data_IF_451103197178
#
_entry.id   IF_451103197178
#
_cell.length_a   1.000
_cell.length_b   1.000
_cell.length_c   1.000
_cell.angle_alpha   90.00
_cell.angle_beta   90.00
_cell.angle_gamma   90.00
#
_symmetry.space_group_name_H-M   'P 1'
#
loop_
_entity.id
_entity.type
_entity.pdbx_description
1 polymer ?
#
# COMPACT_ATOMS: atom_id res chain seq x y z
N UNK A 1 -33.68 -9.31 36.98
CA UNK A 1 -33.85 -8.55 36.01
C UNK A 1 -32.52 -7.48 35.26
N UNK A 2 -31.22 -8.25 36.04
CA UNK A 2 -30.03 -7.64 35.89
C UNK A 2 -29.37 -8.13 34.92
N UNK A 3 -30.41 -9.22 34.02
CA UNK A 3 -29.84 -9.75 32.85
C UNK A 3 -30.03 -8.87 31.42
N UNK A 4 -31.43 -8.02 31.45
CA UNK A 4 -31.36 -6.68 30.53
C UNK A 4 -30.44 -5.80 30.63
N UNK A 5 -30.33 -5.10 31.73
CA UNK A 5 -29.44 -4.25 31.77
C UNK A 5 -28.08 -4.27 31.46
N UNK A 6 -27.21 -5.38 31.41
CA UNK A 6 -25.70 -6.31 31.06
C UNK A 6 -25.72 -6.13 29.46
N UNK A 7 -27.66 -6.40 28.75
CA UNK A 7 -27.24 -6.21 26.88
C UNK A 7 -27.05 -4.78 26.78
N UNK A 8 -27.75 -3.75 27.55
CA UNK A 8 -28.03 -2.81 26.95
C UNK A 8 -26.62 -2.03 26.79
N UNK A 9 -26.39 -2.20 28.47
CA UNK A 9 -24.33 -2.00 28.93
C UNK A 9 -23.31 -2.53 27.78
N UNK A 10 -23.48 -3.51 27.18
CA UNK A 10 -22.79 -3.90 25.78
C UNK A 10 -23.11 -3.40 24.23
N UNK A 11 -23.94 -2.43 24.25
CA UNK A 11 -24.53 -1.44 22.83
C UNK A 11 -23.17 -0.08 23.52
N UNK A 12 -21.95 -1.03 22.58
CA UNK A 12 -20.47 0.18 22.23
C UNK A 12 -20.98 1.26 22.46
N UNK A 13 -20.66 2.60 23.03
CA UNK A 13 -20.77 3.86 23.26
C UNK A 13 -20.92 4.44 22.10
N UNK A 14 -22.06 5.02 21.47
CA UNK A 14 -22.12 5.20 19.70
C UNK A 14 -21.20 6.65 19.42
N UNK A 15 -20.67 7.09 20.24
CA UNK A 15 -19.11 8.32 20.55
C UNK A 15 -18.07 7.87 20.51
N UNK A 16 -17.88 6.25 20.74
CA UNK A 16 -16.83 5.44 20.57
C UNK A 16 -16.92 4.60 19.33
N UNK A 17 -18.04 4.27 18.97
CA UNK A 17 -18.40 3.76 18.22
C UNK A 17 -17.87 4.88 16.61
N UNK A 18 -18.11 6.02 17.16
CA UNK A 18 -18.03 7.18 15.64
C UNK A 18 -16.48 7.24 15.32
N UNK A 19 -15.99 7.10 16.47
CA UNK A 19 -14.03 7.21 16.59
C UNK A 19 -13.87 6.15 15.12
N UNK A 20 -14.47 5.13 15.33
CA UNK A 20 -14.52 3.89 14.62
C UNK A 20 -14.65 4.18 13.39
N UNK A 21 -15.94 4.59 13.32
CA UNK A 21 -16.54 4.82 11.69
C UNK A 21 -16.03 5.97 10.81
N UNK A 22 -15.08 6.65 11.30
CA UNK A 22 -14.25 7.45 10.82
C UNK A 22 -13.20 7.48 10.37
N UNK A 23 -12.61 6.56 11.40
CA UNK A 23 -10.81 6.18 11.04
C UNK A 23 -10.98 5.64 10.03
N UNK A 24 -12.12 4.39 10.19
CA UNK A 24 -11.87 2.99 9.10
C UNK A 24 -11.82 3.77 7.64
N UNK A 25 -12.76 4.66 7.10
CA UNK A 25 -13.02 5.29 5.98
C UNK A 25 -11.80 6.22 5.44
N UNK A 26 -11.32 6.83 6.41
CA UNK A 26 -10.51 7.79 6.25
C UNK A 26 -8.83 7.13 6.21
N UNK A 27 -8.92 6.48 6.78
CA UNK A 27 -7.49 4.95 6.31
C UNK A 27 -7.54 4.36 5.01
N UNK A 28 -9.12 3.84 4.70
CA UNK A 28 -9.15 3.62 3.57
C UNK A 28 -8.80 4.16 2.41
N UNK A 29 -9.81 5.59 2.55
CA UNK A 29 -9.41 6.93 1.65
C UNK A 29 -7.97 6.76 1.28
N UNK A 30 -6.92 7.20 1.69
CA UNK A 30 -5.46 7.21 1.87
C UNK A 30 -4.91 6.33 1.39
N UNK A 31 -5.40 5.54 1.93
CA UNK A 31 -4.52 4.05 1.37
C UNK A 31 -5.00 3.54 -0.21
N UNK A 32 -6.08 3.41 -0.27
CA UNK A 32 -6.65 3.35 -1.90
C UNK A 32 -6.56 5.03 -2.98
N UNK A 33 -6.39 6.04 -2.32
CA UNK A 33 -5.85 7.32 -2.72
C UNK A 33 -4.24 6.83 -3.71
N UNK A 34 -3.27 6.84 -2.29
CA UNK A 34 -2.04 6.64 -2.81
C UNK A 34 -1.47 5.04 -3.56
N UNK A 35 -2.13 4.21 -3.29
CA UNK A 35 -2.62 2.85 -4.64
C UNK A 35 -2.59 3.46 -5.96
N UNK A 36 -3.73 4.15 -5.78
CA UNK A 36 -4.50 4.73 -7.23
C UNK A 36 -3.45 5.99 -8.50
N UNK A 37 -2.84 6.22 -7.44
CA UNK A 37 -1.71 7.18 -8.11
C UNK A 37 -0.23 6.48 -7.97
N UNK A 38 -0.08 5.74 -7.26
CA UNK A 38 1.12 4.69 -7.70
C UNK A 38 1.18 3.92 -8.64
N UNK A 39 0.05 3.09 -8.99
CA UNK A 39 -0.14 1.65 -9.93
C UNK A 39 0.37 2.42 -11.17
N UNK A 40 -0.16 3.55 -11.93
CA UNK A 40 0.26 3.95 -13.20
C UNK A 40 1.52 4.06 -13.11
N UNK A 41 2.12 4.58 -11.82
CA UNK A 41 3.53 5.11 -12.24
C UNK A 41 4.48 4.09 -11.90
N UNK A 42 4.44 2.56 -11.09
CA UNK A 42 4.89 1.38 -11.25
C UNK A 42 5.23 0.88 -12.81
N UNK A 43 3.46 1.28 -13.50
CA UNK A 43 3.67 1.08 -14.99
C UNK A 43 4.74 1.64 -15.80
N UNK A 44 4.71 2.72 -15.20
CA UNK A 44 6.07 3.49 -15.86
C UNK A 44 7.45 2.96 -16.06
N UNK A 45 7.39 3.48 -14.73
CA UNK A 45 8.83 2.72 -14.05
C UNK A 45 9.07 1.30 -14.67
N UNK A 46 8.13 0.31 -14.98
CA UNK A 46 8.19 -0.89 -15.97
C UNK A 46 8.56 -0.87 -16.98
N UNK A 47 7.91 0.24 -17.63
CA UNK A 47 8.30 0.59 -19.41
C UNK A 47 9.81 1.13 -19.26
N UNK A 48 10.28 1.96 -18.40
CA UNK A 48 11.48 2.50 -18.64
C UNK A 48 12.67 1.68 -18.09
N UNK A 49 12.81 0.84 -17.35
CA UNK A 49 13.49 -0.35 -17.02
C UNK A 49 13.38 -1.21 -18.37
N UNK A 50 12.83 -1.90 -18.97
CA UNK A 50 12.22 -2.22 -20.45
C UNK A 50 13.57 -1.79 -20.96
N UNK A 51 13.17 -0.69 -21.70
CA UNK A 51 14.10 0.12 -22.14
C UNK A 51 15.67 0.01 -21.64
N UNK A 52 15.98 0.36 -20.77
CA UNK A 52 17.29 -0.31 -20.19
C UNK A 52 18.01 -1.55 -20.27
N UNK A 53 17.31 -2.63 -19.90
CA UNK A 53 17.15 -3.70 -20.32
C UNK A 53 17.09 -4.33 -21.75
N UNK A 54 16.92 -3.61 -22.60
CA UNK A 54 16.94 -3.53 -24.30
C UNK A 54 18.10 -2.97 -24.52
N UNK A 55 18.53 -1.53 -23.98
CA UNK A 55 19.83 -1.15 -24.57
C UNK A 55 20.95 -2.26 -24.00
N UNK A 56 20.44 -2.61 -22.99
CA UNK A 56 22.14 -3.55 -22.27
C UNK A 56 22.22 -4.82 -23.30
N UNK A 57 20.91 -5.25 -23.29
CA UNK A 57 20.79 -6.53 -24.53
C UNK A 57 21.65 -6.16 -26.01
N UNK A 58 20.90 -4.99 -26.11
CA UNK A 58 21.86 -4.30 -27.71
C UNK A 58 23.20 -4.10 -27.34
N UNK A 59 23.93 -3.87 -26.48
CA UNK A 59 25.18 -3.23 -25.95
C UNK A 59 25.93 -4.90 -25.93
N UNK A 60 25.37 -5.56 -25.40
CA UNK A 60 25.98 -6.88 -25.24
C UNK A 60 25.97 -7.59 -26.47
N UNK A 61 25.03 -7.95 -27.34
CA UNK A 61 24.79 -8.58 -28.55
C UNK A 61 25.98 -7.26 -29.52
N UNK A 62 25.79 -6.51 -29.56
CA UNK A 62 26.22 -5.52 -30.40
C UNK A 62 27.90 -5.16 -30.45
N UNK A 63 28.44 -5.41 -29.18
CA UNK A 63 29.91 -5.02 -28.73
C UNK A 63 30.86 -5.19 -29.37
N UNK A 64 30.73 -5.69 -30.46
CA UNK A 64 32.07 -5.85 -31.37
C UNK A 64 32.05 -5.25 -32.52
N UNK A 65 30.46 -4.83 -33.07
CA UNK A 65 30.35 -3.84 -33.98
C UNK A 65 30.09 -2.41 -33.49
N UNK A 66 30.24 -2.14 -32.38
CA UNK A 66 30.17 -0.61 -31.46
C UNK A 66 31.80 -0.39 -31.38
N UNK A 67 32.45 -1.61 -31.09
CA UNK A 67 34.04 -1.62 -31.10
C UNK A 67 34.64 -1.21 -32.27
N UNK A 68 34.02 -1.89 -33.38
CA UNK A 68 34.67 -1.83 -34.88
C UNK A 68 34.17 -0.24 -35.51
N UNK A 69 33.00 0.95 -35.25
CA UNK A 69 33.11 1.76 -35.04
C UNK A 69 33.36 2.81 -34.25
N UNK A 70 33.96 2.35 -33.46
CA UNK A 70 34.25 3.09 -32.02
C UNK A 70 33.25 4.07 -31.70
N UNK A 71 32.16 3.59 -31.18
CA UNK A 71 30.81 4.22 -30.52
C UNK A 71 30.70 4.05 -29.27
N UNK A 72 31.12 3.33 -28.52
CA UNK A 72 31.43 3.01 -27.15
C UNK A 72 31.13 4.22 -26.71
N UNK A 73 31.17 5.39 -26.63
CA UNK A 73 30.86 6.47 -26.03
C UNK A 73 29.83 7.38 -25.99
N UNK A 74 29.15 6.74 -27.45
CA UNK A 74 28.01 7.65 -27.56
C UNK A 74 27.01 6.38 -26.96
N UNK A 75 27.51 5.21 -27.27
CA UNK A 75 26.19 3.54 -26.43
C UNK A 75 26.20 3.89 -24.88
N UNK A 76 27.21 4.53 -24.10
CA UNK A 76 27.11 4.88 -22.68
C UNK A 76 26.52 6.02 -22.25
N UNK A 77 26.65 7.05 -23.69
CA UNK A 77 26.01 7.93 -23.18
C UNK A 77 24.38 8.21 -23.04
N UNK A 78 24.48 7.20 -23.74
CA UNK A 78 22.54 6.38 -24.41
C UNK A 78 22.30 5.44 -23.59
N UNK A 79 22.70 4.71 -22.78
CA UNK A 79 22.52 4.00 -21.54
C UNK A 79 22.82 4.71 -20.27
N UNK A 80 23.11 5.87 -20.11
CA UNK A 80 23.11 6.85 -18.92
C UNK A 80 21.98 7.25 -18.75
N UNK A 81 21.81 7.89 -19.78
CA UNK A 81 20.44 8.56 -20.14
C UNK A 81 19.15 7.79 -19.59
N UNK A 82 18.97 6.69 -19.76
CA UNK A 82 18.13 5.90 -20.33
C UNK A 82 18.40 5.59 -18.56
N UNK A 83 18.97 5.37 -17.80
CA UNK A 83 19.34 4.83 -16.56
C UNK A 83 18.88 5.93 -15.59
N UNK A 84 19.03 7.04 -16.03
CA UNK A 84 18.61 8.31 -15.14
C UNK A 84 17.60 8.87 -15.18
N UNK A 85 16.62 8.50 -16.70
CA UNK A 85 15.18 8.68 -16.92
C UNK A 85 14.65 7.26 -15.40
N UNK A 86 14.89 6.36 -15.41
CA UNK A 86 14.59 5.19 -15.05
C UNK A 86 14.81 5.71 -13.53
N UNK A 87 15.46 5.49 -12.98
CA UNK A 87 16.29 6.76 -11.96
C UNK A 87 15.74 7.69 -11.05
N UNK A 88 15.41 8.57 -11.86
CA UNK A 88 14.30 9.66 -11.23
C UNK A 88 12.60 8.94 -11.28
N UNK A 89 12.73 8.76 -12.48
CA UNK A 89 10.74 7.78 -12.06
C UNK A 89 11.05 6.84 -11.05
N UNK A 90 11.56 5.96 -10.69
CA UNK A 90 11.88 5.09 -9.12
C UNK A 90 11.93 6.22 -8.25
N UNK A 91 12.49 7.23 -8.11
CA UNK A 91 12.78 7.99 -6.72
C UNK A 91 11.94 8.75 -6.51
N UNK A 92 10.85 9.27 -7.48
CA UNK A 92 9.61 9.64 -7.54
C UNK A 92 8.42 8.93 -6.70
N UNK A 93 8.59 7.55 -7.69
CA UNK A 93 7.95 6.51 -7.06
C UNK A 93 7.69 6.19 -5.85
N UNK A 94 9.67 6.36 -5.20
CA UNK A 94 9.52 5.62 -4.07
C UNK A 94 9.68 7.16 -2.73
N UNK A 95 9.45 8.03 -3.54
CA UNK A 95 8.85 9.07 -2.69
C UNK A 95 7.18 8.83 -1.94
N UNK A 96 6.75 9.22 -2.93
CA UNK A 96 5.09 9.06 -3.14
C UNK A 96 4.99 7.55 -2.24
N UNK A 97 5.34 6.34 -2.46
CA UNK A 97 5.31 5.48 -1.94
C UNK A 97 5.65 5.29 -0.37
N UNK A 98 7.16 5.78 0.12
CA UNK A 98 7.41 6.22 1.09
C UNK A 98 6.57 7.13 2.24
N UNK A 99 5.81 7.93 1.86
CA UNK A 99 4.85 8.86 2.79
C UNK A 99 4.01 8.13 3.35
N UNK A 100 3.15 6.59 2.48
CA UNK A 100 2.15 6.09 2.92
C UNK A 100 2.38 5.78 4.47
N UNK A 101 3.65 5.27 4.74
CA UNK A 101 3.84 5.40 6.27
C UNK A 101 3.65 5.72 7.43
N UNK A 102 4.59 7.17 7.11
CA UNK A 102 4.38 8.14 7.91
C UNK A 102 2.34 8.43 8.08
N UNK A 103 1.87 8.85 7.07
CA UNK A 103 0.90 9.42 7.15
C UNK A 103 -0.58 8.14 7.70
N UNK A 104 -0.11 6.95 7.29
CA UNK A 104 -0.54 6.09 7.91
C UNK A 104 -0.92 5.88 9.82
N UNK A 105 0.93 5.80 10.25
CA UNK A 105 1.15 5.95 11.43
C UNK A 105 0.96 7.88 12.32
N UNK A 106 0.05 8.45 11.49
CA UNK A 106 0.00 9.73 12.31
C UNK A 106 -1.79 9.87 12.12
N UNK A 107 -2.67 8.83 11.30
CA UNK A 107 -3.76 8.61 11.75
C UNK A 107 -4.29 7.60 12.48
N UNK A 108 -3.37 6.81 12.48
CA UNK A 108 -3.26 5.58 13.46
C UNK A 108 -3.44 6.00 15.14
N UNK A 109 -2.22 7.05 15.46
CA UNK A 109 -1.80 7.09 16.46
C UNK A 109 -2.78 8.62 16.81
N UNK A 110 -3.30 9.57 16.01
CA UNK A 110 -4.36 10.44 16.02
C UNK A 110 -5.81 9.50 16.69
N UNK A 111 -6.29 8.60 16.04
CA UNK A 111 -7.26 8.00 16.12
C UNK A 111 -7.01 7.11 17.45
N UNK A 112 -6.02 6.26 17.77
CA UNK A 112 -5.94 6.04 19.46
C UNK A 112 -6.29 7.25 20.24
N UNK A 113 -5.37 8.61 20.07
CA UNK A 113 -5.44 9.59 20.75
C UNK A 113 -6.90 9.86 21.12
N UNK A 114 -7.72 10.06 20.46
CA UNK A 114 -9.28 10.53 20.31
C UNK A 114 -10.02 9.33 21.00
N UNK A 115 -9.30 8.05 20.84
CA UNK A 115 -10.03 6.94 21.80
C UNK A 115 -9.91 6.90 23.17
N UNK A 116 -8.72 7.50 23.39
CA UNK A 116 -8.05 7.60 24.94
C UNK A 116 -9.07 8.88 25.40
N UNK A 117 -9.26 9.72 24.64
CA UNK A 117 -9.82 10.70 25.21
C UNK A 117 -11.60 11.11 25.82
N UNK A 118 -11.85 10.00 24.33
CA UNK A 118 -13.36 10.06 24.52
C UNK A 118 -13.57 9.07 25.68
N UNK A 119 -12.68 7.79 25.86
CA UNK A 119 -12.91 7.13 26.63
C UNK A 119 -12.86 7.52 28.26
N UNK A 120 -11.57 8.05 28.17
CA UNK A 120 -11.20 8.77 29.51
C UNK A 120 -12.87 9.67 30.33
N UNK A 121 -13.47 10.17 29.49
CA UNK A 121 -14.33 10.96 29.86
C UNK A 121 -15.76 10.55 29.95
N UNK A 122 -15.95 9.01 29.28
CA UNK A 122 -17.12 8.14 29.49
C UNK A 122 -16.37 7.26 30.78
N UNK A 123 -15.06 7.28 31.32
CA UNK A 123 -14.64 6.30 32.38
C UNK A 123 -15.36 7.05 33.30
N UNK A 124 -15.28 8.57 33.47
CA UNK A 124 -15.52 9.44 34.31
C UNK A 124 -16.76 9.71 34.37
N UNK A 125 -17.89 9.79 33.69
CA UNK A 125 -18.78 9.89 33.80
C UNK A 125 -19.78 8.05 34.10
N UNK A 126 -18.76 7.14 34.14
CA UNK A 126 -19.58 6.06 34.67
C UNK A 126 -20.11 4.83 33.97
N UNK A 127 -19.90 5.41 32.56
CA UNK A 127 -20.64 4.60 31.56
C UNK A 127 -19.64 3.32 31.24
N UNK A 128 -18.53 3.52 30.69
CA UNK A 128 -17.22 2.63 30.86
C UNK A 128 -16.51 2.55 31.64
N UNK A 129 -15.82 1.41 31.78
CA UNK A 129 -15.00 0.84 32.82
C UNK A 129 -13.52 1.10 32.29
N UNK A 130 -12.19 1.12 32.98
CA UNK A 130 -10.83 1.08 32.32
C UNK A 130 -10.69 0.08 31.49
N UNK A 131 -11.31 -1.36 31.93
CA UNK A 131 -10.58 -2.10 30.97
C UNK A 131 -11.34 -1.80 29.52
N UNK A 132 -13.19 -1.62 29.39
CA UNK A 132 -13.23 -1.95 28.49
C UNK A 132 -12.75 -0.90 27.44
N UNK A 133 -12.20 0.26 27.90
CA UNK A 133 -11.71 1.54 27.15
C UNK A 133 -10.00 0.79 26.44
N UNK A 134 -9.63 -0.05 27.60
CA UNK A 134 -8.28 -0.72 27.06
C UNK A 134 -8.64 -2.03 25.88
N UNK A 135 -8.99 -2.62 26.02
CA UNK A 135 -10.03 -3.46 24.83
C UNK A 135 -10.56 -2.48 23.69
N UNK A 136 -11.33 -1.58 23.87
CA UNK A 136 -11.27 -0.59 22.37
C UNK A 136 -10.28 -0.25 21.99
N UNK A 137 -8.72 0.28 22.50
CA UNK A 137 -7.79 0.32 21.85
C UNK A 137 -7.43 -0.70 21.09
N UNK A 138 -7.48 -2.05 22.06
CA UNK A 138 -6.25 -3.53 21.29
C UNK A 138 -7.48 -3.76 20.04
N UNK A 139 -8.64 -3.34 20.19
CA UNK A 139 -9.73 -4.06 19.30
C UNK A 139 -8.92 -2.93 17.65
N UNK A 140 -9.04 -1.54 17.91
CA UNK A 140 -8.81 -0.53 17.14
C UNK A 140 -7.10 -1.06 16.55
N UNK A 141 -6.46 -1.15 17.08
CA UNK A 141 -4.90 -1.75 16.59
C UNK A 141 -5.30 -2.67 15.49
N UNK A 142 -6.19 -3.88 16.41
CA UNK A 142 -6.22 -4.88 15.20
C UNK A 142 -6.55 -4.74 14.03
N UNK A 143 -7.96 -4.31 13.69
CA UNK A 143 -8.91 -3.76 12.25
C UNK A 143 -7.74 -3.17 12.07
N UNK A 144 -6.87 -1.99 12.23
CA UNK A 144 -6.01 -1.22 11.31
C UNK A 144 -5.01 -2.11 10.54
N UNK A 145 -4.07 -3.06 11.92
CA UNK A 145 -3.27 -4.03 11.14
C UNK A 145 -4.13 -5.08 10.24
N UNK A 146 -5.19 -5.57 10.39
CA UNK A 146 -5.96 -6.47 9.35
C UNK A 146 -6.24 -5.74 7.88
N UNK A 147 -6.72 -4.43 7.83
CA UNK A 147 -6.81 -3.45 7.09
C UNK A 147 -6.00 -3.31 6.50
N UNK A 148 -4.35 -3.42 6.91
CA UNK A 148 -3.27 -3.31 5.64
C UNK A 148 -2.89 -4.70 5.28
N UNK A 149 -3.10 -5.89 6.16
CA UNK A 149 -3.13 -7.35 5.72
C UNK A 149 -4.08 -7.40 4.18
N UNK A 150 -5.28 -7.04 4.53
CA UNK A 150 -6.21 -6.74 3.60
C UNK A 150 -5.24 -6.28 2.25
N UNK A 151 -5.15 -5.36 2.12
CA UNK A 151 -4.91 -4.19 1.37
C UNK A 151 -3.81 -4.95 0.68
N UNK A 152 -2.81 -5.74 1.16
CA UNK A 152 -1.67 -6.28 0.79
C UNK A 152 -2.39 -8.02 0.10
N UNK A 153 -3.49 -8.43 0.43
CA UNK A 153 -3.81 -10.03 0.05
C UNK A 153 -4.30 -9.46 -1.21
N UNK A 154 -5.48 -8.01 -1.64
CA UNK A 154 -6.15 -7.73 -2.95
C UNK A 154 -4.90 -7.61 -3.75
N UNK A 155 -3.76 -6.99 -3.28
CA UNK A 155 -2.36 -7.54 -4.40
C UNK A 155 -1.58 -8.35 -4.73
N UNK A 156 -1.87 -9.31 -3.83
CA UNK A 156 -1.31 -10.76 -4.35
C UNK A 156 -2.50 -11.80 -5.29
N UNK A 157 -3.67 -11.19 -5.13
CA UNK A 157 -4.80 -11.90 -5.51
C UNK A 157 -4.97 -11.27 -7.09
N UNK A 158 -4.66 -9.54 -7.10
CA UNK A 158 -4.29 -9.52 -8.42
C UNK A 158 -3.18 -10.07 -9.08
N UNK A 159 -1.72 -9.89 -8.67
CA UNK A 159 -1.00 -10.04 -9.43
C UNK A 159 -1.21 -12.02 -9.60
N UNK A 160 -1.85 -12.34 -8.90
CA UNK A 160 -2.53 -14.26 -9.02
C UNK A 160 -3.23 -14.39 -10.02
N UNK A 161 -3.74 -13.63 -10.34
CA UNK A 161 -5.00 -13.61 -11.25
C UNK A 161 -4.58 -13.10 -12.79
N UNK A 162 -3.16 -12.02 -13.09
CA UNK A 162 -2.47 -11.98 -13.96
C UNK A 162 -1.51 -12.98 -14.27
N UNK A 163 -1.13 -13.68 -13.39
CA UNK A 163 -0.55 -15.26 -13.88
C UNK A 163 -0.69 -15.99 -14.51
N UNK A 164 -2.38 -16.08 -13.99
CA UNK A 164 -3.22 -17.14 -14.67
C UNK A 164 -3.76 -17.16 -15.74
N UNK A 165 -3.88 -15.94 -16.53
CA UNK A 165 -4.44 -15.56 -17.73
C UNK A 165 -3.16 -15.80 -18.46
N UNK A 166 -1.90 -15.54 -18.24
CA UNK A 166 -0.67 -15.66 -18.83
C UNK A 166 -0.48 -17.54 -19.07
N UNK A 167 -0.55 -18.28 -17.83
CA UNK A 167 -0.29 -19.52 -17.96
C UNK A 167 -1.82 -19.71 -18.87
N UNK A 168 -2.86 -19.31 -18.85
CA UNK A 168 -4.15 -20.08 -19.57
C UNK A 168 -3.85 -19.52 -20.95
N UNK A 169 -2.90 -18.52 -21.56
CA UNK A 169 -3.15 -18.14 -22.77
C UNK A 169 -1.89 -19.22 -23.51
N UNK A 170 -0.99 -19.51 -22.61
CA UNK A 170 0.33 -20.37 -23.22
C UNK A 170 -0.25 -22.10 -22.90
N UNK A 171 -1.23 -22.28 -22.36
CA UNK A 171 -1.73 -23.82 -22.55
C UNK A 171 -3.01 -23.56 -23.64
N UNK A 172 -3.74 -22.68 -24.34
CA UNK A 172 -4.62 -22.39 -25.14
C UNK A 172 -3.61 -22.28 -26.88
N UNK A 173 -2.19 -22.18 -26.50
CA UNK A 173 -1.33 -21.49 -27.47
C UNK A 173 -1.14 -23.43 -27.58
N UNK A 174 -0.77 -24.73 -26.23
CA UNK A 174 -0.21 -25.71 -26.71
C UNK A 174 -1.14 -26.81 -27.18
N UNK A 175 -2.93 -26.42 -27.25
CA UNK A 175 -3.65 -27.21 -27.04
C UNK A 175 -4.34 -26.93 -28.73
N UNK A 176 -3.76 -26.03 -29.51
CA UNK A 176 -3.85 -25.72 -30.76
C UNK A 176 -3.16 -26.06 -31.53
#
# INVERSE_FOLDING_TARGET
SRGLGDVYKRQVDVKVALVFVVTIPLLSLIVFGIMLVTMPMYKKVQADLDQVLLATRENLTGARVIRAFNKEEDETKRFENANQILTDAQKYVGRISGMMNPLTYIIVNGAIIALIYVGAVRVDIGDLTQGQVVALINYMSQILVELVKLANLIISVTKAAACLNRVESVLACLLY
#
